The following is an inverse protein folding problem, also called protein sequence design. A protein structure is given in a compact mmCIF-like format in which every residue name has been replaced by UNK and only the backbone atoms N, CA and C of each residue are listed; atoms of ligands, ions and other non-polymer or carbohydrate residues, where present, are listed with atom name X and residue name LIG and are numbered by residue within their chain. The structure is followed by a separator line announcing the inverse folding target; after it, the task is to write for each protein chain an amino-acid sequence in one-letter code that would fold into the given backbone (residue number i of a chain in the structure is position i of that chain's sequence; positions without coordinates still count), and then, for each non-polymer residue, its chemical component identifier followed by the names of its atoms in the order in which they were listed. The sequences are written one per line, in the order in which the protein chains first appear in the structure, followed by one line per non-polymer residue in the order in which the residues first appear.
data_IF_826608930754
#
_entry.id   IF_826608930754
#
_cell.length_a   1.000
_cell.length_b   1.000
_cell.length_c   1.000
_cell.angle_alpha   90.00
_cell.angle_beta   90.00
_cell.angle_gamma   90.00
#
_symmetry.space_group_name_H-M   'P 1'
#
loop_
_entity.id
_entity.type
_entity.pdbx_description
1 polymer ?
#
# COMPACT_ATOMS: atom_id res chain seq x y z
N UNK A 1 2.72 -24.11 0.83
CA UNK A 1 3.01 -22.61 -0.06
C UNK A 1 2.02 -22.57 -1.25
N UNK A 2 1.05 -22.51 -1.74
CA UNK A 2 0.33 -22.56 -2.62
C UNK A 2 0.91 -21.12 -3.47
N UNK A 3 1.55 -20.94 -4.56
CA UNK A 3 2.07 -19.51 -5.37
C UNK A 3 0.81 -19.62 -6.05
N UNK A 4 0.73 -17.70 -6.15
CA UNK A 4 -0.83 -17.61 -7.42
C UNK A 4 -0.27 -18.09 -8.76
N UNK A 5 0.21 -19.02 -8.64
CA UNK A 5 0.33 -19.33 -10.15
C UNK A 5 -1.70 -19.94 -10.83
N UNK A 6 -1.67 -19.67 -11.68
CA UNK A 6 -3.16 -20.22 -12.46
C UNK A 6 -2.90 -21.09 -12.91
N UNK A 7 -3.67 -22.26 -13.57
CA UNK A 7 -3.59 -23.25 -14.50
C UNK A 7 -4.84 -23.38 -15.70
N UNK A 8 -4.28 -22.93 -17.06
CA UNK A 8 -5.12 -23.30 -17.51
C UNK A 8 -6.18 -24.33 -17.84
N UNK A 9 -7.26 -24.44 -17.16
CA UNK A 9 -8.21 -26.09 -16.74
C UNK A 9 -8.61 -26.64 -18.16
N UNK A 10 -8.71 -25.51 -19.64
CA UNK A 10 -9.50 -25.79 -20.81
C UNK A 10 -8.10 -25.62 -21.53
N UNK A 11 -8.48 -25.50 -22.86
CA UNK A 11 -7.46 -24.92 -23.88
C UNK A 11 -8.47 -23.23 -24.08
N UNK A 12 -7.37 -22.31 -24.15
CA UNK A 12 -7.93 -21.44 -24.26
C UNK A 12 -7.23 -20.35 -25.53
N UNK A 13 -8.24 -19.97 -26.10
CA UNK A 13 -7.92 -18.78 -27.82
C UNK A 13 -7.73 -17.79 -27.26
N UNK A 14 -6.96 -16.75 -27.47
CA UNK A 14 -7.19 -15.03 -27.00
C UNK A 14 -6.69 -14.54 -28.74
N UNK A 15 -7.43 -14.13 -29.03
CA UNK A 15 -7.36 -12.94 -30.00
C UNK A 15 -6.60 -11.37 -30.26
N UNK A 16 -5.32 -11.66 -30.24
CA UNK A 16 -4.46 -10.42 -29.66
C UNK A 16 -4.59 -9.80 -30.99
N UNK A 17 -4.20 -8.09 -31.12
CA UNK A 17 -4.19 -7.12 -32.43
C UNK A 17 -3.06 -7.36 -32.92
N UNK A 18 -2.09 -8.28 -32.54
CA UNK A 18 -0.37 -9.07 -33.11
C UNK A 18 -0.94 -10.26 -33.69
N UNK A 19 -1.67 -10.86 -33.74
CA UNK A 19 -1.89 -12.21 -33.92
C UNK A 19 -3.10 -13.02 -33.05
N UNK A 20 -2.59 -14.27 -32.97
CA UNK A 20 -3.69 -15.38 -32.05
C UNK A 20 -2.66 -16.14 -31.04
N UNK A 21 -3.23 -16.19 -29.94
CA UNK A 21 -2.01 -16.89 -28.96
C UNK A 21 -3.33 -18.35 -28.22
N UNK A 22 -2.42 -19.41 -28.76
CA UNK A 22 -3.22 -20.59 -28.04
C UNK A 22 -2.54 -20.90 -26.58
N UNK A 23 -3.55 -20.95 -25.56
CA UNK A 23 -2.64 -21.58 -24.22
C UNK A 23 -3.74 -22.95 -24.03
N UNK A 24 -2.25 -23.45 -24.14
CA UNK A 24 -3.11 -25.33 -24.10
C UNK A 24 -3.39 -25.27 -22.47
N UNK A 25 -4.48 -26.31 -22.50
CA UNK A 25 -4.79 -26.62 -21.31
C UNK A 25 -3.69 -27.58 -20.12
N UNK A 26 -3.52 -27.01 -19.05
CA UNK A 26 -2.53 -27.38 -18.11
C UNK A 26 -1.39 -26.43 -18.09
N UNK A 27 -1.08 -25.69 -18.66
CA UNK A 27 -0.52 -24.25 -18.87
C UNK A 27 -0.55 -23.40 -17.84
N UNK A 28 0.99 -23.03 -17.34
CA UNK A 28 0.80 -22.48 -16.09
C UNK A 28 1.04 -20.82 -16.42
N UNK A 29 -0.24 -19.91 -15.94
CA UNK A 29 -0.36 -18.88 -16.21
C UNK A 29 0.31 -17.73 -14.85
N UNK A 30 1.18 -16.79 -14.95
CA UNK A 30 1.17 -16.15 -14.45
C UNK A 30 1.31 -14.71 -14.59
N UNK A 31 0.11 -13.77 -14.15
CA UNK A 31 -0.33 -12.86 -14.26
C UNK A 31 0.47 -11.56 -13.47
N UNK A 32 1.13 -10.56 -14.45
CA UNK A 32 1.93 -9.50 -14.11
C UNK A 32 0.60 -8.55 -13.49
N UNK A 33 0.15 -8.42 -11.84
CA UNK A 33 -0.82 -7.51 -11.53
C UNK A 33 -0.25 -6.33 -11.65
N UNK A 34 0.84 -5.82 -11.54
CA UNK A 34 1.59 -4.97 -11.11
C UNK A 34 1.73 -3.80 -12.92
N UNK A 35 1.55 -4.83 -13.81
CA UNK A 35 1.48 -4.27 -15.14
C UNK A 35 0.30 -3.63 -15.51
N UNK A 36 -0.79 -3.78 -15.24
CA UNK A 36 -2.27 -2.65 -15.06
C UNK A 36 -2.03 -1.44 -14.54
N UNK A 37 -1.24 -1.05 -13.37
CA UNK A 37 -0.93 -0.04 -12.70
C UNK A 37 -0.16 0.50 -13.40
N UNK A 38 0.66 0.05 -14.38
CA UNK A 38 1.74 0.46 -15.28
C UNK A 38 1.34 0.75 -16.83
N UNK A 39 -0.20 0.67 -16.96
CA UNK A 39 -0.45 0.74 -18.62
C UNK A 39 -0.17 2.23 -18.78
N UNK A 40 0.31 2.47 -19.97
CA UNK A 40 0.20 4.16 -20.33
C UNK A 40 -1.35 4.69 -20.84
N UNK A 41 -2.24 3.13 -21.36
CA UNK A 41 -3.13 3.09 -21.66
C UNK A 41 -4.63 3.76 -21.03
N UNK A 42 -4.15 3.34 -19.76
CA UNK A 42 -4.90 3.46 -18.54
C UNK A 42 -4.61 4.17 -17.57
N UNK A 43 -3.52 4.64 -17.71
CA UNK A 43 -3.03 5.55 -16.63
C UNK A 43 -1.50 6.73 -17.41
N UNK A 44 -2.26 7.80 -17.33
CA UNK A 44 -1.18 8.81 -17.83
C UNK A 44 -0.12 8.81 -16.60
N UNK A 45 1.03 8.75 -17.44
CA UNK A 45 2.35 8.95 -16.14
C UNK A 45 2.53 8.17 -15.68
N UNK A 46 2.18 7.12 -15.68
CA UNK A 46 2.43 5.24 -15.00
C UNK A 46 3.50 5.43 -14.03
N UNK A 47 4.47 5.76 -14.23
CA UNK A 47 5.54 5.11 -13.49
C UNK A 47 5.21 6.70 -12.10
N UNK A 48 4.81 7.97 -12.18
CA UNK A 48 4.73 8.67 -11.25
C UNK A 48 3.21 8.57 -10.26
N UNK A 49 4.20 8.78 -8.94
CA UNK A 49 3.29 8.12 -7.77
C UNK A 49 2.30 9.67 -7.64
N UNK A 50 0.89 9.76 -7.97
CA UNK A 50 0.05 10.73 -7.90
C UNK A 50 -0.90 10.18 -7.10
N UNK A 51 -1.45 10.02 -5.56
CA UNK A 51 -2.21 9.72 -4.92
C UNK A 51 -3.50 10.65 -5.30
N UNK A 52 -3.59 11.58 -5.93
CA UNK A 52 -4.68 12.16 -6.85
C UNK A 52 -5.25 12.08 -7.89
N UNK A 53 -4.53 11.10 -8.42
CA UNK A 53 -4.88 10.34 -9.99
C UNK A 53 -6.49 9.93 -9.24
N UNK A 54 -7.17 10.76 -11.16
CA UNK A 54 -8.97 10.35 -10.82
C UNK A 54 -8.92 9.06 -11.11
N UNK A 55 -8.18 8.16 -12.18
CA UNK A 55 -8.23 6.68 -12.58
C UNK A 55 -7.65 6.03 -11.76
N UNK A 56 -8.30 4.85 -10.43
CA UNK A 56 -7.74 4.23 -9.48
C UNK A 56 -8.20 3.03 -9.72
N UNK A 57 -8.16 2.25 -11.14
CA UNK A 57 -8.10 1.08 -11.39
C UNK A 57 -7.45 0.35 -11.07
N UNK A 58 -6.89 -0.98 -10.62
CA UNK A 58 -5.98 -1.48 -10.32
C UNK A 58 -6.27 -3.13 -10.04
N UNK A 59 -5.25 -3.89 -9.69
CA UNK A 59 -5.14 -5.58 -9.70
C UNK A 59 -4.50 -5.81 -8.66
N UNK A 60 -4.23 -4.37 -7.65
CA UNK A 60 -2.92 -4.70 -5.97
C UNK A 60 -4.08 -6.04 -5.75
N UNK A 61 -5.87 -6.10 -5.57
CA UNK A 61 -6.35 -6.91 -4.73
C UNK A 61 -6.88 -7.81 -5.53
N UNK A 62 -5.97 -8.74 -6.72
CA UNK A 62 -6.66 -9.48 -7.82
C UNK A 62 -7.48 -9.26 -8.36
N UNK A 63 -8.52 -10.75 -8.62
CA UNK A 63 -10.44 -10.04 -9.74
C UNK A 63 -10.41 -11.47 -9.63
N UNK A 64 -12.18 -11.60 -9.89
CA UNK A 64 -12.65 -12.82 -10.07
C UNK A 64 -12.85 -13.46 -8.23
N UNK A 65 -12.95 -14.81 -8.51
CA UNK A 65 -13.05 -15.63 -7.94
C UNK A 65 -12.28 -15.68 -6.23
N UNK A 66 -11.13 -15.08 -6.80
CA UNK A 66 -9.82 -14.85 -5.94
C UNK A 66 -9.64 -13.57 -5.58
N UNK A 67 -10.48 -13.00 -6.06
CA UNK A 67 -10.44 -11.57 -5.63
C UNK A 67 -10.56 -11.33 -3.88
N UNK A 68 -9.28 -10.35 -3.17
CA UNK A 68 -8.78 -10.67 -2.20
C UNK A 68 -9.79 -10.37 -1.10
N UNK A 69 -9.90 -11.59 -0.07
CA UNK A 69 -11.09 -11.15 1.03
C UNK A 69 -10.50 -10.35 1.90
N UNK A 70 -9.26 -9.98 1.96
CA UNK A 70 -9.07 -8.64 2.75
C UNK A 70 -8.75 -7.79 2.60
N UNK A 71 -9.28 -7.20 1.23
CA UNK A 71 -9.38 -5.56 0.60
C UNK A 71 -9.84 -5.04 1.15
N UNK A 72 -11.42 -5.09 1.93
CA UNK A 72 -11.74 -4.16 3.13
C UNK A 72 -11.05 -3.65 4.43
N UNK A 73 -10.12 -4.72 4.79
CA UNK A 73 -9.58 -4.19 6.20
C UNK A 73 -8.36 -4.07 5.48
N UNK A 74 -7.57 -4.30 4.72
CA UNK A 74 -6.21 -3.82 4.11
C UNK A 74 -6.28 -2.25 3.67
N UNK A 75 -7.43 -1.37 3.22
CA UNK A 75 -8.11 -0.30 2.84
C UNK A 75 -8.35 0.57 4.50
N UNK A 76 -8.75 -0.16 5.04
CA UNK A 76 -9.40 0.52 6.34
C UNK A 76 -7.96 0.93 7.24
N UNK A 77 -7.11 -0.54 7.58
CA UNK A 77 -5.58 -0.89 8.00
C UNK A 77 -5.23 0.77 7.17
N UNK A 78 -4.61 1.42 6.16
CA UNK A 78 -4.21 1.77 5.58
C UNK A 78 -4.88 3.60 5.92
N UNK A 79 -6.42 3.55 5.56
CA UNK A 79 -6.59 4.76 5.77
C UNK A 79 -6.73 5.27 7.18
N UNK A 80 -6.42 5.04 8.10
CA UNK A 80 -6.01 5.25 9.79
C UNK A 80 -4.67 5.44 9.94
N UNK A 81 -3.54 4.19 9.34
CA UNK A 81 -2.36 3.90 9.80
C UNK A 81 -1.31 4.82 9.23
N UNK A 82 -1.64 5.29 7.64
CA UNK A 82 -1.26 6.17 6.85
C UNK A 82 -0.84 7.50 7.28
N UNK A 83 -2.36 8.43 7.96
CA UNK A 83 -2.21 9.24 8.37
C UNK A 83 -1.83 9.58 9.81
N UNK A 84 -2.44 8.48 10.44
CA UNK A 84 -1.78 8.63 11.89
C UNK A 84 -0.69 8.81 11.94
N UNK A 85 0.75 7.78 11.30
CA UNK A 85 1.53 7.61 11.20
C UNK A 85 2.52 9.35 10.55
N UNK A 86 2.14 9.54 9.49
CA UNK A 86 2.64 11.17 9.29
C UNK A 86 1.74 12.55 9.96
N UNK A 87 1.02 12.10 10.76
CA UNK A 87 0.38 13.62 11.85
C UNK A 87 1.27 13.50 12.91
N UNK A 88 1.88 12.14 13.10
CA UNK A 88 2.65 11.96 14.45
C UNK A 88 4.11 12.04 14.22
N UNK A 89 4.34 11.90 13.17
CA UNK A 89 6.03 12.22 12.94
C UNK A 89 5.99 12.75 11.14
N UNK A 90 5.54 14.18 11.20
CA UNK A 90 5.82 15.64 10.53
C UNK A 90 7.00 15.38 9.55
N UNK A 91 7.76 15.15 10.74
CA UNK A 91 9.41 15.07 10.09
C UNK A 91 10.20 14.05 9.86
N UNK A 92 9.36 12.85 9.63
CA UNK A 92 10.35 11.50 9.45
C UNK A 92 10.57 11.50 8.05
N UNK A 93 11.71 11.26 8.00
CA UNK A 93 12.66 11.12 6.99
C UNK A 93 13.60 9.98 6.53
N UNK A 94 13.48 8.94 5.72
CA UNK A 94 14.76 7.98 5.04
C UNK A 94 15.94 8.65 5.94
N UNK A 95 16.85 7.80 6.51
CA UNK A 95 17.89 7.83 7.19
C UNK A 95 18.78 7.30 6.30
N UNK A 96 18.64 7.00 4.95
CA UNK A 96 19.54 6.48 4.28
C UNK A 96 19.12 6.91 2.35
N UNK A 97 19.76 6.27 1.61
CA UNK A 97 19.61 7.02 0.10
C UNK A 97 18.33 5.60 -0.57
N UNK A 98 17.47 6.09 -1.45
CA UNK A 98 16.62 5.44 -1.28
C UNK A 98 17.12 4.15 -2.20
N UNK A 99 18.16 4.38 -2.93
CA UNK A 99 19.01 3.29 -4.00
C UNK A 99 19.29 2.15 -3.15
N UNK A 100 19.41 2.62 -1.85
CA UNK A 100 20.47 1.15 -0.77
C UNK A 100 19.21 0.79 -0.08
N UNK A 101 17.83 1.08 -0.10
CA UNK A 101 16.96 -0.29 0.32
C UNK A 101 16.93 -1.37 -0.38
N UNK A 102 17.40 -2.31 0.66
CA UNK A 102 17.39 -3.91 0.39
C UNK A 102 15.82 -4.40 -0.05
N UNK A 103 15.53 -4.89 -1.33
CA UNK A 103 14.12 -5.12 -1.76
C UNK A 103 13.75 -6.84 -0.95
N UNK A 104 12.55 -7.04 -0.42
CA UNK A 104 12.59 -8.42 -0.40
C UNK A 104 12.71 -9.48 -1.47
N UNK A 105 13.06 -10.27 -1.36
CA UNK A 105 13.16 -11.40 -2.20
C UNK A 105 12.67 -12.48 -2.42
N UNK A 106 11.12 -11.55 -2.77
CA UNK A 106 9.80 -12.04 -3.18
C UNK A 106 9.54 -11.70 -4.75
N UNK A 107 8.67 -13.08 -5.09
CA UNK A 107 8.10 -12.63 -6.58
C UNK A 107 6.76 -12.28 -6.17
N UNK A 108 5.83 -12.26 -5.02
CA UNK A 108 4.35 -12.60 -4.87
C UNK A 108 4.71 -11.08 -4.03
N UNK A 109 4.98 -10.79 -3.72
CA UNK A 109 4.90 -9.44 -2.34
C UNK A 109 6.25 -8.27 -2.80
N UNK A 110 6.14 -7.17 -3.34
CA UNK A 110 7.02 -5.91 -3.45
C UNK A 110 6.99 -5.39 -2.49
N UNK A 111 8.06 -4.99 -1.91
CA UNK A 111 8.48 -4.33 -0.73
C UNK A 111 9.80 -4.23 -0.56
N UNK A 112 10.43 -2.91 1.07
CA UNK A 112 11.94 -3.57 1.35
C UNK A 112 11.63 -4.42 2.61
N UNK A 113 13.41 -5.04 2.79
CA UNK A 113 13.46 -6.17 4.19
C UNK A 113 13.17 -5.09 5.31
N UNK A 114 13.50 -3.97 5.33
CA UNK A 114 14.00 -2.46 6.61
C UNK A 114 13.27 -1.21 5.41
N UNK A 115 13.24 -0.44 6.42
CA UNK A 115 12.66 1.20 5.87
C UNK A 115 13.63 2.00 7.02
N UNK A 116 14.88 2.32 7.19
CA UNK A 116 15.24 2.99 8.42
C UNK A 116 15.15 4.36 8.12
N UNK A 117 14.46 4.76 9.45
CA UNK A 117 13.72 6.40 9.17
C UNK A 117 14.09 7.04 10.27
N UNK A 118 14.59 8.12 10.24
CA UNK A 118 14.83 9.39 11.35
C UNK A 118 13.09 10.05 11.90
N UNK A 119 12.54 10.05 12.86
CA UNK A 119 11.25 10.84 12.93
C UNK A 119 11.22 12.27 13.70
N UNK A 120 12.67 12.39 13.68
CA UNK A 120 12.46 14.42 13.59
C UNK A 120 12.62 14.28 15.29
N UNK A 121 12.45 15.43 15.44
CA UNK A 121 12.70 15.76 17.09
C UNK A 121 11.26 14.91 18.08
N UNK A 122 11.23 14.69 19.07
CA UNK A 122 10.68 13.82 19.90
C UNK A 122 8.81 14.81 19.48
N UNK A 123 8.14 14.20 19.51
CA UNK A 123 6.93 14.74 19.29
C UNK A 123 6.67 14.45 20.36
N UNK A 124 5.43 15.56 20.60
CA UNK A 124 4.96 16.09 21.97
C UNK A 124 4.36 14.43 22.74
N UNK A 125 4.74 14.31 23.94
CA UNK A 125 3.79 13.36 24.06
C UNK A 125 2.29 12.85 24.44
N UNK A 126 1.70 11.90 24.28
CA UNK A 126 0.45 11.74 24.55
C UNK A 126 0.32 12.31 26.04
N UNK A 127 1.03 12.33 26.76
CA UNK A 127 0.98 12.80 28.23
C UNK A 127 0.68 14.62 28.17
N UNK A 128 1.34 14.94 26.71
CA UNK A 128 1.26 16.50 27.41
C UNK A 128 -0.10 16.93 26.94
N UNK A 129 -1.24 16.01 25.85
CA UNK A 129 -2.28 16.35 25.66
C UNK A 129 -3.36 16.42 26.73
N UNK A 130 -2.89 16.03 27.81
CA UNK A 130 -3.70 15.46 28.90
C UNK A 130 -3.85 16.15 30.43
N UNK A 131 -3.54 17.16 30.07
CA UNK A 131 -3.83 18.51 31.21
C UNK A 131 -4.83 19.56 30.99
N UNK A 132 -5.80 19.27 31.11
CA UNK A 132 -6.95 20.20 31.03
C UNK A 132 -6.77 20.95 32.42
N UNK A 133 -6.67 21.97 32.58
CA UNK A 133 -6.22 22.88 33.59
C UNK A 133 -7.23 22.70 35.02
N UNK A 134 -6.50 21.95 35.82
CA UNK A 134 -7.32 22.32 37.01
C UNK A 134 -6.91 23.93 37.68
N UNK A 135 -8.05 24.44 37.61
CA UNK A 135 -7.85 26.02 38.57
C UNK A 135 -8.89 25.26 39.62
N UNK A 136 -7.34 25.60 40.73
CA UNK A 136 -7.52 25.43 41.92
C UNK A 136 -8.97 26.82 42.04
N UNK A 137 -10.02 26.36 43.06
CA UNK A 137 -11.18 27.43 43.73
C UNK A 137 -9.54 27.66 44.51
N UNK A 138 -10.06 29.82 44.43
CA UNK A 138 -9.03 30.48 45.15
C UNK A 138 -9.85 30.11 46.74
N UNK A 139 -8.72 29.91 47.63
CA UNK A 139 -8.75 30.47 49.09
C UNK A 139 -9.72 31.67 49.21
N UNK A 140 -10.46 31.73 50.14
CA UNK A 140 -11.61 33.07 50.63
C UNK A 140 -11.77 32.61 52.08
N UNK A 141 -10.58 33.13 52.56
CA UNK A 141 -10.93 33.61 54.07
C UNK A 141 -11.75 34.68 54.13
N UNK A 142 -13.10 34.81 54.77
CA UNK A 142 -13.44 36.07 55.10
C UNK A 142 -15.17 35.39 55.39
N UNK A 143 -15.56 35.91 56.95
CA UNK A 143 -16.43 36.30 57.38
C UNK A 143 -17.46 35.17 57.90
#
# INVERSE_FOLDING_TARGET
MHMPFRFAVEDIDIDLDTGSLRIAKGDVLLASLAAVGRDPRIHHDPDRFDPRRRVKDHLAFGHGAHFCLGAPLARLEATIALPALFTRFRDMQLTTGAGQLKRLPSIVVNGHQELPVSLGLPPRTFADARQPGHHAPGDRRGE
#
